data_IF_620023657431
#
_entry.id   IF_620023657431
#
_cell.length_a   1.000
_cell.length_b   1.000
_cell.length_c   1.000
_cell.angle_alpha   90.00
_cell.angle_beta   90.00
_cell.angle_gamma   90.00
#
_symmetry.space_group_name_H-M   'P 1'
#
loop_
_entity.id
_entity.type
_entity.pdbx_description
1 polymer ?
#
# COMPACT_ATOMS: atom_id res chain seq x y z
N UNK A 1 -8.18 -23.62 -5.58
CA UNK A 1 -7.96 -22.85 -7.15
C UNK A 1 -6.83 -23.29 -7.83
N UNK A 2 -7.25 -23.78 -9.33
CA UNK A 2 -5.84 -23.53 -10.51
C UNK A 2 -4.68 -22.61 -9.89
N UNK A 3 -3.83 -23.05 -10.05
CA UNK A 3 -2.13 -22.00 -10.19
C UNK A 3 -2.49 -20.66 -10.84
N UNK A 4 -2.10 -19.73 -9.77
CA UNK A 4 -1.77 -18.76 -10.88
C UNK A 4 -0.54 -18.30 -11.89
N UNK A 5 -0.79 -17.96 -12.97
CA UNK A 5 0.45 -18.20 -13.84
C UNK A 5 0.56 -16.80 -14.60
N UNK A 6 -0.62 -16.32 -15.17
CA UNK A 6 -0.52 -15.29 -15.72
C UNK A 6 -0.80 -13.64 -15.09
N UNK A 7 -0.03 -12.79 -14.49
CA UNK A 7 -0.23 -11.94 -14.18
C UNK A 7 -0.42 -10.37 -14.80
N UNK A 8 -1.32 -9.62 -14.47
CA UNK A 8 -1.30 -8.28 -14.50
C UNK A 8 -1.03 -7.01 -13.96
N UNK A 9 -0.07 -6.48 -14.04
CA UNK A 9 -0.03 -5.20 -13.19
C UNK A 9 -0.13 -4.09 -13.17
N UNK A 10 -1.18 -3.07 -12.91
CA UNK A 10 -1.83 -2.20 -13.20
C UNK A 10 -0.97 -0.78 -12.01
N UNK A 11 -0.18 0.12 -12.30
CA UNK A 11 0.62 0.92 -11.75
C UNK A 11 2.05 0.79 -11.42
N UNK A 12 2.41 -0.06 -12.40
CA UNK A 12 3.95 -0.99 -12.33
C UNK A 12 5.03 0.07 -12.15
N UNK A 13 4.87 1.52 -12.41
CA UNK A 13 5.41 2.77 -12.50
C UNK A 13 5.71 3.65 -10.95
N UNK A 14 5.11 3.27 -9.88
CA UNK A 14 4.64 4.14 -8.66
C UNK A 14 6.12 3.05 -7.75
N UNK A 15 5.79 3.70 -6.92
CA UNK A 15 7.03 3.42 -5.31
C UNK A 15 7.09 2.00 -5.34
N UNK A 16 6.15 1.67 -4.78
CA UNK A 16 5.56 0.13 -4.41
C UNK A 16 5.39 -0.80 -6.14
N UNK A 17 4.87 -0.66 -7.05
CA UNK A 17 4.71 -0.76 -8.19
C UNK A 17 5.43 -1.20 -8.80
N UNK A 18 6.77 -0.87 -9.00
CA UNK A 18 8.12 -0.86 -9.66
C UNK A 18 9.06 -1.82 -8.41
N UNK A 19 8.56 -1.78 -7.28
CA UNK A 19 8.67 -3.27 -6.40
C UNK A 19 8.46 -4.64 -6.68
N UNK A 20 6.95 -3.98 -6.51
CA UNK A 20 6.14 -5.24 -7.11
C UNK A 20 6.50 -6.01 -8.54
N UNK A 21 6.40 -4.89 -9.53
CA UNK A 21 6.71 -5.81 -10.48
C UNK A 21 8.06 -6.17 -10.98
N UNK A 22 9.08 -6.13 -9.84
CA UNK A 22 10.99 -6.30 -10.28
C UNK A 22 10.87 -7.39 -9.67
N UNK A 23 10.29 -7.98 -8.48
CA UNK A 23 10.02 -9.00 -7.42
C UNK A 23 9.19 -10.08 -8.09
N UNK A 24 7.60 -9.77 -8.63
CA UNK A 24 7.27 -10.67 -9.42
C UNK A 24 7.79 -10.99 -10.48
N UNK A 25 8.43 -10.35 -11.59
CA UNK A 25 9.72 -10.34 -12.53
C UNK A 25 10.68 -12.05 -12.05
N UNK A 26 11.47 -11.09 -11.04
CA UNK A 26 12.62 -11.93 -10.75
C UNK A 26 12.22 -13.65 -9.78
N UNK A 27 11.15 -13.06 -8.99
CA UNK A 27 10.65 -14.81 -8.56
C UNK A 27 10.99 -15.69 -9.24
N UNK A 28 10.50 -15.51 -10.98
CA UNK A 28 10.81 -16.82 -12.12
C UNK A 28 9.13 -17.35 -12.46
N UNK A 29 8.27 -17.53 -11.11
CA UNK A 29 6.83 -17.91 -11.03
C UNK A 29 5.64 -17.56 -12.11
N UNK A 30 5.88 -16.31 -12.59
CA UNK A 30 4.89 -15.86 -13.28
C UNK A 30 5.20 -15.72 -14.46
N UNK A 31 4.56 -15.18 -15.70
CA UNK A 31 4.20 -14.31 -16.71
C UNK A 31 3.76 -12.99 -16.47
N UNK A 32 4.56 -11.93 -16.39
CA UNK A 32 3.94 -10.95 -16.50
C UNK A 32 3.79 -10.14 -16.97
N UNK A 33 2.40 -9.34 -17.05
CA UNK A 33 2.03 -7.96 -18.10
C UNK A 33 1.86 -6.72 -17.16
N UNK A 34 2.48 -5.18 -17.92
CA UNK A 34 2.06 -4.55 -17.35
C UNK A 34 0.95 -4.01 -18.20
N UNK A 35 -0.30 -3.35 -17.71
CA UNK A 35 -1.40 -3.03 -18.15
C UNK A 35 -1.03 -1.48 -17.94
N UNK A 36 -1.27 -0.67 -18.98
CA UNK A 36 -1.07 1.17 -19.39
C UNK A 36 -2.20 1.52 -20.05
N UNK A 37 -2.20 2.70 -19.78
CA UNK A 37 -2.94 3.69 -20.47
C UNK A 37 -2.42 4.10 -21.60
N UNK A 38 -2.91 4.11 -23.08
CA UNK A 38 -2.65 4.74 -24.35
C UNK A 38 -1.74 6.02 -23.63
N UNK A 39 -0.55 6.18 -24.55
CA UNK A 39 0.01 7.09 -24.56
C UNK A 39 0.90 7.64 -23.41
N UNK A 40 1.18 6.46 -22.48
CA UNK A 40 2.18 6.13 -21.21
C UNK A 40 3.04 6.99 -21.55
N UNK A 41 4.37 7.43 -21.57
CA UNK A 41 5.69 7.36 -21.50
C UNK A 41 6.71 6.90 -20.98
N UNK A 42 5.93 5.58 -20.04
CA UNK A 42 6.39 5.31 -19.23
C UNK A 42 7.68 3.94 -19.78
N UNK A 43 8.87 3.97 -19.03
CA UNK A 43 9.97 3.10 -19.98
C UNK A 43 9.81 1.65 -18.82
N UNK A 44 9.85 0.44 -19.22
CA UNK A 44 9.71 -0.48 -18.50
C UNK A 44 11.34 -1.29 -19.21
N UNK A 45 11.72 -2.25 -18.41
CA UNK A 45 13.07 -3.19 -18.86
C UNK A 45 12.63 -3.58 -19.85
N UNK A 46 13.95 -4.14 -20.92
CA UNK A 46 13.75 -4.78 -22.20
C UNK A 46 13.10 -6.25 -21.74
N UNK A 47 12.36 -6.69 -23.21
CA UNK A 47 11.61 -7.49 -22.87
C UNK A 47 10.30 -8.04 -21.76
N UNK A 48 9.56 -7.22 -20.80
CA UNK A 48 8.53 -6.44 -20.46
C UNK A 48 7.57 -6.71 -21.47
N UNK A 49 6.47 -7.71 -21.18
CA UNK A 49 4.77 -7.47 -21.61
C UNK A 49 4.30 -6.35 -21.22
N UNK A 50 4.09 -5.18 -22.22
CA UNK A 50 3.52 -3.93 -21.96
C UNK A 50 2.14 -4.04 -22.88
N UNK A 51 0.92 -3.90 -22.20
CA UNK A 51 -0.34 -3.99 -22.92
C UNK A 51 -0.63 -2.41 -22.57
N UNK A 52 -1.69 -2.10 -23.94
CA UNK A 52 -2.27 -0.75 -23.59
C UNK A 52 -3.56 -0.62 -23.79
N UNK A 53 -4.24 -0.45 -22.51
CA UNK A 53 -6.03 -0.19 -23.06
C UNK A 53 -6.64 1.48 -22.36
N UNK A 54 -7.77 1.58 -23.34
CA UNK A 54 -8.81 2.60 -22.68
C UNK A 54 -9.06 2.47 -21.35
N UNK A 55 -8.69 2.60 -20.77
CA UNK A 55 -9.40 2.56 -18.61
C UNK A 55 -10.75 2.75 -18.50
N UNK A 56 -11.20 3.86 -19.22
CA UNK A 56 -12.36 4.24 -19.65
C UNK A 56 -13.86 2.90 -19.91
N UNK A 57 -13.17 2.38 -21.04
CA UNK A 57 -14.04 1.19 -21.47
C UNK A 57 -13.17 -0.21 -21.42
N UNK A 58 -14.41 -0.59 -20.94
CA UNK A 58 -14.24 -1.95 -19.91
C UNK A 58 -14.16 -3.43 -20.93
N UNK A 59 -14.72 -2.94 -22.11
CA UNK A 59 -14.00 -4.33 -23.41
C UNK A 59 -13.01 -3.91 -23.63
N UNK A 60 -12.47 -2.62 -23.85
CA UNK A 60 -10.76 -3.02 -24.05
C UNK A 60 -10.31 -3.54 -22.98
N UNK A 61 -10.52 -2.94 -21.52
CA UNK A 61 -9.41 -3.94 -20.30
C UNK A 61 -10.04 -5.12 -20.68
N UNK A 62 -11.32 -5.73 -20.67
CA UNK A 62 -11.22 -7.31 -20.74
C UNK A 62 -10.79 -7.91 -21.93
N UNK A 63 -10.38 -7.38 -23.42
CA UNK A 63 -9.69 -7.75 -24.01
C UNK A 63 -7.69 -7.73 -23.89
N UNK A 64 -7.30 -6.84 -23.38
CA UNK A 64 -6.29 -6.70 -22.49
C UNK A 64 -5.66 -7.62 -21.29
N UNK A 65 -6.75 -8.16 -21.26
CA UNK A 65 -6.73 -9.06 -19.35
C UNK A 65 -6.83 -10.58 -20.11
N UNK A 66 -7.01 -11.06 -21.39
CA UNK A 66 -7.84 -12.47 -21.80
C UNK A 66 -6.42 -13.09 -21.60
N UNK A 67 -6.85 -14.18 -20.82
CA UNK A 67 -5.80 -15.01 -20.48
C UNK A 67 -4.97 -14.65 -19.34
N UNK A 68 -5.33 -13.82 -18.92
CA UNK A 68 -4.69 -13.40 -17.42
C UNK A 68 -5.53 -13.83 -16.19
N UNK A 69 -4.52 -14.90 -15.38
CA UNK A 69 -5.08 -15.05 -13.96
C UNK A 69 -5.73 -14.39 -12.82
N UNK A 70 -4.68 -13.46 -12.41
CA UNK A 70 -4.46 -12.33 -11.93
C UNK A 70 -4.27 -10.90 -12.24
N UNK A 71 -4.64 -9.92 -11.81
CA UNK A 71 -4.77 -8.71 -11.71
C UNK A 71 -4.85 -7.82 -10.36
N UNK A 72 -3.45 -7.50 -10.10
CA UNK A 72 -2.64 -6.48 -9.16
C UNK A 72 -3.20 -5.03 -9.55
N UNK A 73 -3.52 -3.98 -8.76
CA UNK A 73 -3.99 -2.82 -9.12
C UNK A 73 -2.89 -2.16 -7.91
N UNK A 74 -1.98 -0.96 -7.76
CA UNK A 74 -1.38 -0.19 -7.61
C UNK A 74 -1.31 1.16 -7.75
N UNK A 75 -2.85 1.56 -7.58
CA UNK A 75 -3.18 2.92 -8.37
C UNK A 75 -3.14 4.28 -7.14
N UNK A 76 -2.61 5.04 -7.46
CA UNK A 76 -2.72 6.28 -6.70
C UNK A 76 -3.68 6.62 -6.15
N UNK A 77 -4.21 7.85 -5.08
CA UNK A 77 -5.56 8.31 -5.01
C UNK A 77 -6.37 8.56 -5.91
N UNK A 78 -5.60 9.65 -6.98
CA UNK A 78 -6.50 9.67 -8.30
C UNK A 78 -7.03 8.82 -8.72
N UNK A 79 -6.49 7.87 -8.85
CA UNK A 79 -7.21 6.71 -10.02
C UNK A 79 -7.70 5.50 -9.34
N UNK A 80 -7.94 5.35 -7.88
CA UNK A 80 -9.01 4.57 -7.46
C UNK A 80 -10.08 4.32 -8.14
N UNK A 81 -10.74 5.22 -8.35
CA UNK A 81 -12.14 4.80 -8.82
C UNK A 81 -12.07 3.91 -10.31
N UNK A 82 -10.99 4.22 -11.00
CA UNK A 82 -10.85 3.12 -11.95
C UNK A 82 -10.92 1.62 -11.90
N UNK A 83 -10.27 1.41 -10.59
CA UNK A 83 -10.73 -0.03 -10.19
C UNK A 83 -11.88 -1.09 -10.51
N UNK A 84 -13.11 -0.11 -10.74
CA UNK A 84 -14.46 -0.64 -10.86
C UNK A 84 -14.36 -0.77 -12.07
N UNK A 85 -13.88 -0.55 -13.38
CA UNK A 85 -13.50 -1.04 -14.53
C UNK A 85 -12.97 -2.18 -14.53
N UNK A 86 -12.06 -2.17 -14.36
CA UNK A 86 -10.77 -3.05 -13.91
C UNK A 86 -11.17 -4.52 -13.11
N UNK A 87 -12.24 -4.28 -12.37
CA UNK A 87 -13.13 -5.37 -11.69
C UNK A 87 -13.95 -6.06 -12.70
N UNK A 88 -14.37 -5.41 -13.45
CA UNK A 88 -16.15 -5.60 -14.32
C UNK A 88 -15.05 -6.37 -15.39
N UNK A 89 -13.76 -5.94 -16.61
CA UNK A 89 -13.24 -6.44 -16.96
C UNK A 89 -12.48 -7.48 -16.57
N UNK A 90 -12.14 -7.40 -15.64
CA UNK A 90 -11.46 -9.02 -14.60
C UNK A 90 -12.38 -10.17 -14.62
N UNK A 91 -13.70 -9.51 -14.36
CA UNK A 91 -14.96 -10.74 -14.37
C UNK A 91 -15.25 -11.25 -15.74
N UNK A 92 -15.61 -9.86 -16.65
CA UNK A 92 -15.59 -10.27 -18.51
C UNK A 92 -14.29 -11.18 -18.79
N UNK A 93 -13.32 -11.27 -18.50
CA UNK A 93 -12.19 -11.95 -19.52
C UNK A 93 -11.82 -13.36 -18.78
N UNK A 94 -12.45 -13.25 -17.49
CA UNK A 94 -12.28 -15.01 -16.50
C UNK A 94 -10.89 -14.87 -15.64
N UNK A 95 -10.89 -13.91 -15.36
CA UNK A 95 -9.88 -13.71 -14.26
C UNK A 95 -10.50 -14.43 -12.87
N UNK A 96 -9.38 -14.97 -12.16
CA UNK A 96 -9.48 -15.47 -11.28
C UNK A 96 -9.27 -15.09 -9.83
N UNK A 97 -8.23 -14.03 -9.87
CA UNK A 97 -7.99 -12.75 -8.78
C UNK A 97 -7.80 -11.79 -8.95
N UNK A 98 -8.46 -10.73 -8.15
CA UNK A 98 -8.21 -9.24 -8.27
C UNK A 98 -7.65 -9.03 -6.50
N UNK A 99 -6.18 -7.94 -7.19
CA UNK A 99 -5.64 -7.61 -5.45
C UNK A 99 -5.96 -5.83 -5.65
N UNK A 100 -6.31 -5.58 -5.24
CA UNK A 100 -6.95 -3.63 -5.22
C UNK A 100 -6.02 -3.34 -4.44
N UNK A 101 -6.00 -1.98 -5.03
CA UNK A 101 -4.82 -1.22 -4.03
C UNK A 101 -5.22 -0.35 -2.99
N UNK A 102 -5.12 -1.49 -1.66
CA UNK A 102 -5.34 -1.09 -0.39
C UNK A 102 -3.64 -1.06 0.33
N UNK A 103 -2.77 -1.43 0.20
CA UNK A 103 -1.72 -1.42 0.61
C UNK A 103 -1.14 -0.43 1.62
N UNK A 104 -2.28 -0.76 2.87
CA UNK A 104 -2.02 0.68 3.87
C UNK A 104 -2.63 0.07 5.44
N UNK A 105 -3.34 0.97 5.62
CA UNK A 105 -4.28 0.90 7.10
C UNK A 105 -5.27 -0.24 7.39
N UNK A 106 -6.23 -0.99 8.05
CA UNK A 106 -6.80 -1.93 8.12
C UNK A 106 -8.23 -1.47 8.23
N UNK A 107 -9.06 -1.45 7.02
CA UNK A 107 -9.88 -1.16 6.58
C UNK A 107 -11.00 -2.04 6.91
N UNK A 108 -10.85 -3.36 8.16
CA UNK A 108 -12.25 -3.71 8.54
C UNK A 108 -12.38 -2.97 10.17
N UNK A 109 -11.52 -2.11 10.19
CA UNK A 109 -11.58 -1.10 11.20
C UNK A 109 -12.54 -0.06 10.96
N UNK A 110 -14.01 -0.18 11.55
CA UNK A 110 -14.96 0.77 11.54
C UNK A 110 -14.15 2.69 10.81
N UNK A 111 -13.69 3.12 12.12
CA UNK A 111 -13.18 4.03 11.84
C UNK A 111 -12.26 4.38 11.01
N UNK A 112 -11.17 3.69 10.72
CA UNK A 112 -10.48 3.84 9.16
C UNK A 112 -11.78 4.30 8.28
N UNK A 113 -12.46 3.47 7.96
CA UNK A 113 -13.59 3.53 6.62
C UNK A 113 -13.91 5.21 6.59
N UNK A 114 -14.55 5.99 7.66
CA UNK A 114 -14.86 7.31 8.07
C UNK A 114 -13.63 7.95 7.09
N UNK A 115 -12.64 7.69 7.35
CA UNK A 115 -10.98 8.60 7.24
C UNK A 115 -11.57 8.93 5.68
N UNK A 116 -11.23 10.68 5.08
CA UNK A 116 -11.13 10.98 4.10
C UNK A 116 -10.23 9.83 2.88
N UNK A 117 -9.10 9.73 3.23
CA UNK A 117 -7.99 9.31 2.16
C UNK A 117 -8.61 8.13 1.85
N UNK A 118 -9.45 6.71 2.84
CA UNK A 118 -10.15 5.56 2.44
C UNK A 118 -11.31 5.54 1.61
N UNK A 119 -12.27 6.47 2.01
CA UNK A 119 -13.62 7.00 1.35
C UNK A 119 -13.70 5.92 0.10
N UNK A 120 -12.61 6.05 -0.80
CA UNK A 120 -12.90 5.32 -2.04
C UNK A 120 -12.42 3.92 -2.42
N UNK A 121 -11.33 3.42 -0.92
CA UNK A 121 -11.46 2.31 -1.29
C UNK A 121 -12.21 1.57 -0.16
N UNK A 122 -13.10 1.83 0.82
CA UNK A 122 -14.35 1.36 1.03
C UNK A 122 -15.50 1.07 -0.21
N UNK A 123 -15.26 2.17 -0.84
CA UNK A 123 -16.42 1.79 -2.12
C UNK A 123 -16.38 0.67 -2.81
N UNK A 124 -14.72 0.51 -3.44
CA UNK A 124 -14.42 -0.84 -4.07
C UNK A 124 -14.46 -1.51 -3.28
N UNK A 125 -14.00 -1.63 -1.99
CA UNK A 125 -14.30 -3.38 -1.27
C UNK A 125 -15.66 -3.59 -1.23
N UNK A 126 -16.43 -2.83 -0.91
CA UNK A 126 -17.49 -3.27 -0.96
C UNK A 126 -18.16 -3.74 -2.85
N UNK A 127 -17.95 -3.21 -3.26
CA UNK A 127 -18.12 -3.15 -4.94
C UNK A 127 -17.34 -4.92 -5.18
N UNK A 128 -16.40 -5.04 -5.08
CA UNK A 128 -15.01 -6.00 -5.54
C UNK A 128 -16.18 -7.34 -4.96
N UNK A 129 -16.54 -7.06 -2.85
CA UNK A 129 -17.32 -8.33 -2.42
C UNK A 129 -18.47 -8.33 -3.04
N UNK A 130 -19.01 -7.69 -3.44
CA UNK A 130 -20.30 -8.08 -4.16
C UNK A 130 -20.83 -8.57 -5.24
N UNK A 131 -19.52 -8.19 -6.15
CA UNK A 131 -19.46 -8.93 -7.60
C UNK A 131 -18.65 -10.46 -7.28
N UNK A 132 -18.10 -10.32 -6.11
CA UNK A 132 -17.29 -11.97 -6.06
C UNK A 132 -18.21 -12.91 -5.96
N UNK A 133 -19.68 -12.14 -5.01
CA UNK A 133 -20.53 -13.48 -4.89
C UNK A 133 -21.15 -13.58 -5.77
N UNK A 134 -21.31 -13.02 -7.10
CA UNK A 134 -22.02 -13.52 -8.45
C UNK A 134 -21.05 -13.80 -9.59
N UNK A 135 -19.93 -14.12 -9.54
CA UNK A 135 -18.83 -14.49 -10.32
C UNK A 135 -17.84 -15.32 -9.53
N UNK A 136 -16.76 -15.84 -10.39
CA UNK A 136 -15.90 -16.54 -10.29
C UNK A 136 -14.70 -15.75 -9.91
N UNK A 137 -14.73 -14.55 -10.06
CA UNK A 137 -13.40 -13.70 -9.44
C UNK A 137 -13.29 -13.93 -7.75
N UNK A 138 -12.10 -13.81 -7.52
CA UNK A 138 -11.78 -14.13 -5.87
C UNK A 138 -11.46 -12.78 -5.26
N UNK A 139 -11.05 -12.33 -4.37
CA UNK A 139 -9.68 -11.08 -4.44
C UNK A 139 -8.79 -11.55 -2.72
N UNK A 140 -8.34 -10.54 -2.89
CA UNK A 140 -7.67 -10.75 -1.64
C UNK A 140 -7.05 -9.31 -1.45
N UNK A 141 -7.26 -8.73 -0.12
CA UNK A 141 -6.92 -7.12 0.87
C UNK A 141 -5.74 -7.36 1.39
N UNK A 142 -4.99 -6.44 0.94
CA UNK A 142 -3.48 -6.49 1.64
C UNK A 142 -3.26 -5.13 2.33
N UNK A 143 -3.17 -5.49 3.75
CA UNK A 143 -3.04 -4.60 4.83
C UNK A 143 -1.13 -4.78 5.30
N UNK A 144 -0.99 -3.50 4.91
CA UNK A 144 0.59 -3.25 5.44
C UNK A 144 0.93 -2.35 6.37
N UNK A 145 -0.19 -2.09 7.17
CA UNK A 145 0.01 -0.61 7.78
C UNK A 145 0.92 0.68 7.02
N UNK A 146 2.00 1.72 7.91
CA UNK A 146 2.57 2.08 7.10
C UNK A 146 3.92 1.58 5.58
N UNK A 147 4.27 2.12 5.24
CA UNK A 147 5.39 1.91 4.38
C UNK A 147 6.99 2.10 5.20
N UNK A 148 7.37 1.30 5.61
CA UNK A 148 8.19 1.47 6.83
C UNK A 148 9.94 2.47 5.82
N UNK A 149 10.43 1.95 4.90
CA UNK A 149 11.73 2.52 4.21
C UNK A 149 11.19 3.63 3.82
N UNK A 150 10.08 3.55 2.83
CA UNK A 150 9.33 4.77 1.86
C UNK A 150 8.95 5.89 2.72
N UNK A 151 8.59 5.25 4.28
CA UNK A 151 7.97 6.44 4.95
C UNK A 151 9.30 6.92 5.70
N UNK A 152 9.98 6.95 5.80
CA UNK A 152 11.18 7.12 6.47
C UNK A 152 11.48 8.50 5.69
N UNK A 153 12.49 7.60 4.01
CA UNK A 153 13.00 8.48 3.18
C UNK A 153 11.88 9.46 2.45
N UNK A 154 10.87 9.74 3.00
CA UNK A 154 9.62 10.60 2.31
C UNK A 154 9.21 11.38 3.79
N UNK A 155 10.39 11.39 4.89
CA UNK A 155 9.88 11.88 5.89
C UNK A 155 8.32 11.74 6.21
N UNK A 156 7.57 10.56 6.00
CA UNK A 156 6.45 10.92 6.42
C UNK A 156 5.82 10.14 7.43
N UNK A 157 6.59 9.42 8.41
CA UNK A 157 6.71 8.54 9.73
C UNK A 157 7.23 9.61 10.39
N UNK A 158 8.14 10.13 10.47
CA UNK A 158 8.94 10.96 11.09
C UNK A 158 10.04 12.04 10.56
N UNK A 159 9.39 13.26 10.52
CA UNK A 159 10.23 14.10 9.88
C UNK A 159 11.33 14.58 10.41
N UNK A 160 12.17 14.27 9.78
CA UNK A 160 13.92 14.34 10.15
C UNK A 160 14.98 15.21 9.18
N UNK A 161 14.34 15.98 7.97
CA UNK A 161 15.07 17.00 7.60
C UNK A 161 15.60 18.02 8.52
N UNK A 162 15.09 18.57 9.31
CA UNK A 162 15.39 19.52 9.76
C UNK A 162 15.88 19.37 11.70
N UNK A 163 16.06 17.95 12.04
CA UNK A 163 16.16 17.96 13.05
C UNK A 163 15.26 18.02 14.45
N UNK A 164 14.05 18.43 13.92
CA UNK A 164 12.96 18.75 14.42
C UNK A 164 11.67 18.03 14.10
N UNK A 165 11.84 16.56 14.51
CA UNK A 165 10.83 15.77 13.94
C UNK A 165 9.28 16.04 14.80
N UNK A 166 8.11 15.94 14.27
CA UNK A 166 6.46 16.53 15.12
C UNK A 166 6.52 15.03 15.81
N UNK A 167 6.48 14.84 17.02
CA UNK A 167 5.40 13.81 17.92
C UNK A 167 4.27 14.37 17.98
N UNK A 168 3.67 13.19 17.59
CA UNK A 168 1.46 13.12 17.72
C UNK A 168 1.61 12.47 18.86
N UNK A 169 0.76 12.90 19.55
CA UNK A 169 -0.29 12.25 20.85
C UNK A 169 1.19 11.59 22.10
N UNK A 170 1.85 12.17 22.04
CA UNK A 170 3.38 11.91 22.83
C UNK A 170 4.25 10.72 22.16
N UNK A 171 3.82 10.06 21.15
CA UNK A 171 4.62 9.63 20.08
C UNK A 171 5.47 8.11 20.59
N UNK A 172 4.41 7.30 21.76
CA UNK A 172 4.31 5.96 22.28
C UNK A 172 2.90 5.06 21.64
N UNK A 173 2.23 5.59 21.12
CA UNK A 173 1.66 4.26 20.30
C UNK A 173 2.62 3.46 19.33
N UNK A 174 2.57 2.28 19.20
CA UNK A 174 2.92 1.66 18.71
C UNK A 174 1.65 1.18 17.26
N UNK A 175 2.48 0.95 15.93
CA UNK A 175 2.27 0.82 14.31
C UNK A 175 2.65 -0.18 13.94
N UNK A 176 2.16 -1.02 13.22
CA UNK A 176 2.39 -1.81 12.13
C UNK A 176 3.30 -1.52 10.99
N UNK A 177 4.42 -1.45 10.36
CA UNK A 177 5.45 -1.20 9.69
C UNK A 177 5.87 -1.87 8.71
N UNK A 178 5.62 -1.73 7.03
CA UNK A 178 5.96 -3.06 6.26
C UNK A 178 7.07 -2.46 5.44
N UNK A 179 8.12 -2.61 4.79
CA UNK A 179 9.02 -2.48 4.06
C UNK A 179 8.90 -2.32 2.28
N UNK A 180 8.97 -2.13 1.51
CA UNK A 180 8.64 -2.20 0.21
C UNK A 180 8.86 -3.51 -0.30
N UNK A 181 10.11 -3.81 0.04
CA UNK A 181 10.23 -5.16 -0.02
C UNK A 181 9.44 -6.42 0.43
N UNK A 182 9.07 -6.51 1.57
CA UNK A 182 8.24 -7.52 2.45
C UNK A 182 6.55 -7.49 1.49
N UNK A 183 6.33 -6.15 1.61
CA UNK A 183 5.08 -6.31 0.55
C UNK A 183 4.81 -6.86 -0.69
N UNK A 184 6.19 -6.68 -1.51
CA UNK A 184 6.36 -7.14 -2.70
C UNK A 184 6.35 -8.89 -3.10
N UNK A 185 7.49 -9.29 -1.43
CA UNK A 185 7.00 -10.67 -1.39
C UNK A 185 5.85 -10.94 -0.93
N UNK A 186 5.31 -10.17 -0.18
CA UNK A 186 3.62 -10.47 0.05
C UNK A 186 3.07 -10.71 -1.43
N UNK A 187 2.53 -10.21 -1.94
CA UNK A 187 2.15 -10.40 -3.20
C UNK A 187 2.13 -11.82 -3.99
N UNK A 188 3.93 -12.13 -3.78
CA UNK A 188 4.18 -13.40 -4.46
C UNK A 188 3.56 -13.86 -3.58
N UNK A 189 3.66 -14.15 -2.08
CA UNK A 189 3.16 -14.95 -1.41
C UNK A 189 1.69 -15.83 -1.76
N UNK A 190 0.89 -14.10 -1.90
CA UNK A 190 -0.62 -14.38 -2.13
C UNK A 190 -0.96 -15.05 -3.11
N UNK A 191 -0.51 -14.57 -4.40
CA UNK A 191 -0.45 -15.39 -5.81
C UNK A 191 0.12 -17.28 -5.56
N UNK A 192 1.21 -16.99 -4.55
CA UNK A 192 1.18 -18.86 -4.79
C UNK A 192 0.38 -19.75 -3.81
N UNK A 193 -0.39 -18.56 -2.86
CA UNK A 193 -0.85 -19.38 -1.77
C UNK A 193 -2.45 -19.06 -2.29
N UNK A 194 -3.19 -19.09 -3.69
CA UNK A 194 -4.34 -18.67 -3.85
C UNK A 194 -5.75 -19.18 -2.84
N UNK A 195 -6.14 -20.81 -2.46
CA UNK A 195 -6.67 -20.88 -1.99
C UNK A 195 -6.82 -20.46 0.00
N UNK A 196 -5.48 -20.11 0.24
CA UNK A 196 -5.59 -19.65 1.54
C UNK A 196 -6.11 -18.57 1.77
N UNK A 197 -6.19 -17.83 0.97
CA UNK A 197 -5.76 -16.04 0.90
C UNK A 197 -7.48 -15.54 -0.08
N UNK A 198 -7.97 -16.47 -0.35
CA UNK A 198 -9.18 -15.85 -1.06
C UNK A 198 -10.22 -15.85 -0.18
N UNK A 199 -10.21 -14.72 -0.19
CA UNK A 199 -11.82 -13.92 -0.13
C UNK A 199 -11.80 -12.71 1.45
N UNK A 200 -10.23 -12.96 1.41
CA UNK A 200 -9.95 -12.71 2.92
C UNK A 200 -9.13 -11.46 2.60
N UNK A 201 -8.86 -10.74 3.83
CA UNK A 201 -7.66 -9.58 3.96
C UNK A 201 -6.26 -10.55 4.49
N UNK A 202 -5.54 -9.97 3.84
CA UNK A 202 -4.07 -10.91 4.65
C UNK A 202 -3.09 -9.59 5.05
N UNK A 203 -2.65 -10.22 6.27
CA UNK A 203 -1.75 -9.02 7.09
C UNK A 203 -0.17 -9.20 6.74
N UNK A 204 0.47 -7.47 6.64
CA UNK A 204 2.05 -8.03 6.80
C UNK A 204 2.60 -6.87 7.68
N UNK A 205 3.68 -7.07 7.75
CA UNK A 205 4.72 -6.36 9.00
C UNK A 205 6.19 -7.01 9.59
N UNK A 206 6.82 -5.71 9.33
CA UNK A 206 8.15 -6.24 9.47
C UNK A 206 8.39 -6.10 11.06
N UNK A 207 8.06 -4.51 11.51
CA UNK A 207 7.99 -4.27 12.78
C UNK A 207 6.99 -3.53 13.40
N UNK A 208 6.92 -3.50 14.89
CA UNK A 208 5.87 -2.98 15.58
C UNK A 208 6.49 -1.90 15.92
N UNK A 209 6.25 -0.67 16.13
CA UNK A 209 7.36 0.32 16.50
C UNK A 209 6.53 1.92 16.68
N UNK A 210 7.14 2.43 17.12
CA UNK A 210 6.74 4.16 17.63
C UNK A 210 7.17 4.88 16.92
N UNK A 211 6.69 6.31 17.04
CA UNK A 211 7.50 7.34 16.77
C UNK A 211 8.63 7.96 17.46
N UNK A 212 8.84 7.79 19.06
CA UNK A 212 9.86 7.63 19.83
C UNK A 212 10.95 6.82 19.50
N UNK A 213 10.32 5.39 19.19
CA UNK A 213 11.53 4.66 18.76
C UNK A 213 12.65 4.49 17.32
N UNK A 214 11.60 5.12 16.38
CA UNK A 214 11.85 6.00 15.37
C UNK A 214 13.14 6.75 15.45
N UNK A 215 12.58 7.45 16.28
CA UNK A 215 13.57 9.05 16.90
C UNK A 215 14.82 8.29 18.02
N UNK A 216 14.68 7.79 18.71
CA UNK A 216 15.51 6.79 18.99
C UNK A 216 16.71 6.41 18.45
N UNK A 217 16.27 5.53 17.54
CA UNK A 217 17.07 4.91 16.30
C UNK A 217 17.91 5.89 15.70
N UNK A 218 17.01 7.27 15.06
CA UNK A 218 17.33 8.17 14.19
C UNK A 218 18.86 8.92 15.08
N UNK A 219 18.62 9.24 16.12
CA UNK A 219 19.38 9.84 17.11
C UNK A 219 20.50 8.87 17.64
N UNK A 220 20.86 7.63 17.72
CA UNK A 220 21.87 6.46 17.61
C UNK A 220 22.38 6.49 16.44
N UNK A 221 21.57 6.46 15.36
CA UNK A 221 22.59 7.05 14.07
C UNK A 221 23.59 8.05 13.67
N UNK A 222 22.76 9.19 14.11
CA UNK A 222 23.23 10.54 14.11
C UNK A 222 23.12 11.51 15.44
N UNK A 223 24.05 10.70 16.06
CA UNK A 223 24.04 11.74 17.98
C UNK A 223 24.49 13.06 17.53
N UNK A 224 25.21 13.64 17.14
CA UNK A 224 25.87 14.74 17.24
C UNK A 224 24.87 16.15 17.03
N UNK A 225 23.76 15.73 15.92
CA UNK A 225 22.66 16.43 15.18
C UNK A 225 22.12 16.66 16.46
N UNK A 226 21.41 18.24 15.79
CA UNK A 226 20.78 19.08 17.15
C UNK A 226 19.24 18.80 17.12
N UNK A 227 18.92 17.79 17.74
CA UNK A 227 18.09 17.11 17.49
C UNK A 227 16.78 17.86 18.48
N UNK A 228 15.93 18.39 18.02
CA UNK A 228 14.63 19.11 19.22
C UNK A 228 13.41 19.10 18.19
N UNK A 229 12.51 17.55 19.15
CA UNK A 229 11.39 17.24 18.39
C UNK A 229 10.29 18.06 18.89
N UNK A 230 9.20 18.23 18.35
CA UNK A 230 8.03 19.25 18.92
C UNK A 230 7.06 18.36 18.78
N UNK A 231 5.80 18.68 19.58
CA UNK A 231 4.43 17.53 20.59
C UNK A 231 3.79 18.62 19.69
N UNK A 232 2.70 17.54 19.37
CA UNK A 232 1.29 18.15 18.90
C UNK A 232 0.53 17.17 19.54
N UNK A 233 -0.88 17.21 18.89
CA UNK A 233 -1.75 16.67 18.85
C UNK A 233 -2.48 16.00 17.38
N UNK A 234 -2.80 14.69 17.35
CA UNK A 234 -3.93 14.43 16.03
C UNK A 234 -5.37 15.04 15.99
N UNK A 235 -5.73 15.42 16.89
CA UNK A 235 -7.00 16.46 16.72
C UNK A 235 -6.28 17.58 16.57
N UNK A 236 -5.45 18.80 16.65
CA UNK A 236 -5.15 19.72 16.32
C UNK A 236 -4.77 19.86 14.90
N UNK A 237 -3.96 18.88 14.27
CA UNK A 237 -3.17 18.02 12.73
C UNK A 237 -4.52 18.23 12.05
N UNK A 238 -5.75 17.49 12.71
CA UNK A 238 -6.70 16.98 11.82
C UNK A 238 -7.93 18.69 11.64
N UNK A 239 -7.70 19.24 12.71
CA UNK A 239 -8.53 20.24 12.84
C UNK A 239 -8.15 21.40 11.89
N UNK A 240 -7.00 21.41 11.60
CA UNK A 240 -5.96 22.01 10.63
C UNK A 240 -6.56 21.83 9.50
N UNK A 241 -6.80 20.60 9.15
CA UNK A 241 -6.86 19.57 7.90
C UNK A 241 -8.37 20.09 7.41
N UNK A 242 -9.24 20.34 8.36
CA UNK A 242 -10.38 20.39 8.17
C UNK A 242 -10.82 22.11 7.77
N UNK A 243 -10.11 22.61 8.14
CA UNK A 243 -10.17 24.07 7.82
C UNK A 243 -9.77 24.11 6.27
N UNK A 244 -8.71 23.07 5.89
CA UNK A 244 -8.11 23.61 4.62
C UNK A 244 -9.11 22.73 3.79
N UNK A 245 -10.42 21.69 4.38
CA UNK A 245 -11.13 21.56 3.69
C UNK A 245 -12.15 22.15 3.44
N UNK A 246 -12.70 22.81 4.33
CA UNK A 246 -13.48 24.40 4.34
C UNK A 246 -13.60 25.44 3.47
N UNK A 247 -12.25 25.39 2.83
CA UNK A 247 -11.53 26.12 1.86
C UNK A 247 -11.75 25.34 0.55
N UNK A 248 -12.13 24.44 0.45
CA UNK A 248 -11.95 23.79 -0.79
C UNK A 248 -10.27 23.08 -1.38
N UNK A 249 -10.13 23.36 -0.09
CA UNK A 249 -7.93 22.52 -0.29
C UNK A 249 -7.77 21.28 -0.61
N UNK A 250 -7.86 20.76 -1.12
CA UNK A 250 -7.22 18.99 -1.18
C UNK A 250 -6.07 18.74 -1.93
N UNK A 251 -5.23 18.75 -0.86
CA UNK A 251 -3.97 18.60 -1.46
C UNK A 251 -3.24 17.08 -0.84
N UNK A 252 -2.19 16.61 -0.33
CA UNK A 252 -1.00 16.32 0.49
C UNK A 252 -1.34 16.67 1.79
N UNK A 253 -0.80 18.20 2.14
CA UNK A 253 -0.82 18.61 3.56
C UNK A 253 -2.58 18.28 3.62
N UNK A 254 -3.18 18.69 3.71
CA UNK A 254 -4.69 18.04 3.69
C UNK A 254 -5.13 16.75 4.46
N UNK A 255 -4.09 15.66 3.58
CA UNK A 255 -4.91 14.18 3.59
C UNK A 255 -4.50 13.74 4.65
N UNK A 256 -2.70 14.30 4.73
CA UNK A 256 -1.72 13.20 5.83
C UNK A 256 -2.63 13.09 7.22
N UNK A 257 -2.73 14.83 7.79
CA UNK A 257 -3.60 14.13 9.31
C UNK A 257 -4.50 13.16 9.30
N UNK A 258 -5.21 12.99 8.30
CA UNK A 258 -6.27 11.45 8.60
C UNK A 258 -5.39 9.98 8.20
N UNK A 259 -4.23 10.70 7.37
CA UNK A 259 -3.37 8.93 7.58
C UNK A 259 -2.65 9.05 8.85
N UNK A 260 -2.30 9.48 9.71
CA UNK A 260 -1.27 9.67 10.50
C UNK A 260 -2.72 9.06 11.48
N UNK A 261 -3.88 9.67 11.68
CA UNK A 261 -4.92 9.30 12.61
C UNK A 261 -5.52 7.43 12.27
N UNK A 262 -5.23 6.84 11.28
CA UNK A 262 -5.31 5.52 10.95
C UNK A 262 -3.55 4.77 11.29
N UNK A 263 -2.68 5.73 11.29
CA UNK A 263 -1.09 4.86 12.42
C UNK A 263 -1.19 5.22 13.71
N UNK A 264 -1.21 6.28 13.92
CA UNK A 264 -0.91 6.79 15.68
C UNK A 264 -2.37 6.77 16.24
N UNK A 265 -3.29 6.67 16.10
CA UNK A 265 -4.59 6.89 16.95
C UNK A 265 -4.65 5.42 17.19
N UNK A 266 -4.67 4.84 18.76
CA UNK A 266 -5.09 3.47 18.63
C UNK A 266 -6.41 3.15 18.66
N UNK A 267 -7.23 3.95 18.39
CA UNK A 267 -8.53 3.14 18.21
C UNK A 267 -8.64 3.10 16.80
N UNK A 268 -7.86 3.68 15.68
CA UNK A 268 -7.93 3.33 14.37
C UNK A 268 -7.48 1.80 14.15
N UNK A 269 -6.29 1.10 15.15
CA UNK A 269 -5.99 0.22 14.82
C UNK A 269 -4.99 -0.24 14.33
N UNK A 270 -3.62 0.83 13.82
CA UNK A 270 -2.62 0.55 13.30
C UNK A 270 -1.71 0.01 13.76
N UNK A 271 -1.84 -1.00 15.21
CA UNK A 271 -1.18 -1.92 15.90
C UNK A 271 -1.87 -3.03 15.55
N UNK A 272 -1.52 -3.95 14.23
CA UNK A 272 -1.99 -4.53 13.61
C UNK A 272 -2.09 -6.94 14.94
N UNK A 273 -2.80 -6.96 15.28
CA UNK A 273 -2.82 -8.09 15.60
C UNK A 273 -3.27 -9.49 15.35
N UNK A 274 -3.16 -9.31 13.78
CA UNK A 274 -2.71 -10.57 12.54
C UNK A 274 -1.52 -9.80 11.98
N UNK A 275 -0.99 -11.45 12.00
CA UNK A 275 0.51 -11.19 10.53
C UNK A 275 0.12 -12.92 10.24
N UNK A 276 0.00 -12.21 8.61
CA UNK A 276 0.23 -13.65 7.68
C UNK A 276 1.68 -13.39 6.92
N UNK A 277 2.79 -13.19 7.39
CA UNK A 277 4.28 -13.36 6.90
C UNK A 277 4.55 -14.54 6.62
N UNK A 278 4.51 -15.61 8.05
CA UNK A 278 4.83 -17.02 7.93
C UNK A 278 4.16 -18.13 6.74
N UNK A 279 2.78 -17.62 6.68
CA UNK A 279 1.69 -18.17 5.46
C UNK A 279 2.45 -18.28 4.20
N UNK A 280 2.94 -16.73 3.97
CA UNK A 280 2.81 -16.24 2.91
C UNK A 280 4.50 -16.77 2.45
N UNK A 281 5.06 -17.09 3.34
CA UNK A 281 6.83 -17.35 3.10
C UNK A 281 7.65 -16.03 3.01
N UNK A 282 7.15 -14.86 3.78
CA UNK A 282 7.90 -13.41 3.98
C UNK A 282 8.47 -13.41 5.19
N UNK A 283 9.98 -13.02 5.07
CA UNK A 283 11.12 -12.82 6.17
C UNK A 283 10.30 -11.54 6.37
N UNK A 284 10.53 -11.30 7.98
CA UNK A 284 10.60 -9.52 8.53
C UNK A 284 11.86 -9.30 8.78
N UNK A 285 11.59 -7.60 8.64
CA UNK A 285 12.93 -6.94 8.76
C UNK A 285 13.33 -6.61 10.08
N UNK A 286 14.09 -6.05 10.88
CA UNK A 286 14.89 -6.03 12.30
C UNK A 286 15.13 -4.31 12.56
N UNK A 287 15.60 -4.45 13.55
CA UNK A 287 15.92 -2.65 13.84
C UNK A 287 17.15 -2.52 12.92
N UNK A 288 18.13 -3.68 12.52
CA UNK A 288 19.13 -3.03 11.71
C UNK A 288 18.59 -2.30 10.31
N UNK A 289 17.78 -2.84 9.87
CA UNK A 289 17.33 -2.23 8.66
C UNK A 289 16.44 -0.67 8.79
N UNK A 290 15.99 -0.74 9.92
CA UNK A 290 15.86 1.05 10.24
C UNK A 290 16.90 1.30 10.33
N UNK A 291 17.70 0.97 11.10
CA UNK A 291 19.44 1.84 11.34
C UNK A 291 20.17 2.21 9.54
N UNK A 292 20.19 1.24 9.06
CA UNK A 292 20.87 1.32 7.49
C UNK A 292 20.09 2.03 6.54
N UNK A 293 18.45 2.73 6.64
CA UNK A 293 17.49 3.40 5.98
C UNK A 293 18.34 4.89 7.01
N UNK A 294 18.20 5.13 8.25
CA UNK A 294 18.41 6.37 8.56
C UNK A 294 19.66 6.48 8.57
N UNK A 295 20.67 5.69 8.43
CA UNK A 295 21.84 5.85 7.74
C UNK A 295 22.12 6.73 6.38
N UNK A 296 22.09 6.06 5.27
CA UNK A 296 21.65 6.59 3.90
C UNK A 296 20.63 7.63 3.98
N UNK A 297 20.05 8.12 4.89
CA UNK A 297 19.13 9.71 4.71
C UNK A 297 19.20 10.51 5.75
N UNK A 298 20.63 10.55 6.54
CA UNK A 298 21.34 11.20 7.05
C UNK A 298 22.54 11.58 7.28
N UNK A 299 23.28 10.87 6.44
CA UNK A 299 24.85 10.89 5.20
C UNK A 299 24.73 12.46 4.81
#
# INVERSE_FOLDING_TARGET
MSAIKNVTIVGAAGNLGATVFKTLVDSGKFNVQVLRRPNSTTQYPAGTKVVEADFSSVDALATALKGQDAVIALLGPAALSLQRQLIDASIKSGVKRFIPSEFGGDLSNAKNQTLLPFLEKVKIQGYLTDKSKSSSLTYTYIYTGAFLDWGIEANFLLDVSNYQPTIYNGGNQVFNSTSLDTVANGVVGVLTHPDETKNRAVYLGDVKISQNDLLAIAKKVAPNKPWQPKHTTLDEATAEADKRLAQGIVDFQTIVPYLYRSIFDPEHGGDFQKNDNELLGVPKKDEKFIEQVYAKKLA
#
